data_IF_134064407525
#
_entry.id   IF_134064407525
#
_cell.length_a   1.000
_cell.length_b   1.000
_cell.length_c   1.000
_cell.angle_alpha   90.00
_cell.angle_beta   90.00
_cell.angle_gamma   90.00
#
_symmetry.space_group_name_H-M   'P 1'
#
loop_
_entity.id
_entity.type
_entity.pdbx_description
1 polymer ?
#
# COMPACT_ATOMS: atom_id res chain seq x y z
N UNK A 1 -5.04 17.05 -27.81
CA UNK A 1 -5.63 16.43 -27.15
C UNK A 1 -4.23 15.94 -26.47
N UNK A 2 -4.12 15.65 -25.26
CA UNK A 2 -3.27 15.54 -23.95
C UNK A 2 -3.16 14.78 -22.60
N UNK A 3 -2.61 14.28 -22.18
CA UNK A 3 -2.78 13.31 -21.22
C UNK A 3 -1.35 13.74 -20.19
N UNK A 4 -1.45 13.46 -19.51
CA UNK A 4 -0.57 13.45 -18.06
C UNK A 4 -0.30 12.05 -17.37
N UNK A 5 0.87 11.16 -17.63
CA UNK A 5 1.00 10.59 -16.74
C UNK A 5 2.13 10.67 -15.57
N UNK A 6 1.96 9.99 -14.53
CA UNK A 6 2.91 10.41 -13.72
C UNK A 6 2.66 8.94 -12.63
N UNK A 7 4.11 8.42 -12.08
CA UNK A 7 4.03 7.76 -11.08
C UNK A 7 3.93 8.58 -9.66
N UNK A 8 4.80 7.42 -9.21
CA UNK A 8 4.23 7.87 -7.48
C UNK A 8 4.85 8.99 -6.82
N UNK A 9 6.37 8.90 -7.66
CA UNK A 9 7.05 10.43 -7.38
C UNK A 9 6.77 11.63 -7.21
N UNK A 10 5.16 11.56 -7.87
CA UNK A 10 5.16 12.85 -8.38
C UNK A 10 3.84 12.73 -6.77
N UNK A 11 3.25 11.87 -5.94
CA UNK A 11 2.39 12.01 -4.51
C UNK A 11 3.70 11.74 -3.67
N UNK A 12 4.78 10.54 -3.56
CA UNK A 12 5.50 10.21 -2.80
C UNK A 12 6.41 11.38 -2.55
N UNK A 13 5.93 12.80 -1.74
CA UNK A 13 6.73 13.75 -1.55
C UNK A 13 5.88 14.78 -0.28
N UNK A 14 6.15 15.72 0.44
CA UNK A 14 6.09 16.26 1.42
C UNK A 14 4.89 17.54 0.55
N UNK A 15 5.13 17.64 -0.37
CA UNK A 15 4.01 18.35 -1.63
C UNK A 15 3.64 17.30 -1.89
N UNK A 16 3.49 15.93 -2.51
CA UNK A 16 2.68 15.51 -3.86
C UNK A 16 1.18 15.83 -3.71
N UNK A 17 0.58 16.39 -2.57
CA UNK A 17 -1.12 16.74 -3.03
C UNK A 17 -0.80 18.17 -3.95
N UNK A 18 0.24 18.44 -3.66
CA UNK A 18 0.14 20.24 -4.49
C UNK A 18 0.52 19.99 -5.44
N UNK A 19 1.16 19.48 -6.04
CA UNK A 19 1.85 18.72 -7.44
C UNK A 19 0.79 18.36 -8.30
N UNK A 20 -0.19 17.30 -7.20
CA UNK A 20 -1.18 16.61 -7.84
C UNK A 20 -2.48 17.66 -8.56
N UNK A 21 -2.77 18.93 -7.49
CA UNK A 21 -3.24 19.70 -7.62
C UNK A 21 -3.14 20.89 -9.16
N UNK A 22 -1.49 20.74 -8.91
CA UNK A 22 -1.02 21.88 -10.04
C UNK A 22 -1.28 21.37 -11.03
N UNK A 23 -1.07 19.89 -11.23
CA UNK A 23 -1.13 19.12 -12.79
C UNK A 23 -2.98 19.29 -12.93
N UNK A 24 -3.60 18.60 -12.24
CA UNK A 24 -5.12 18.56 -12.51
C UNK A 24 -5.76 20.12 -12.72
N UNK A 25 -4.73 21.35 -12.29
CA UNK A 25 -5.29 22.50 -12.42
C UNK A 25 -4.67 23.20 -13.86
N UNK A 26 -3.94 22.48 -14.49
CA UNK A 26 -3.17 22.50 -15.59
C UNK A 26 -3.86 21.73 -16.79
N UNK A 27 -4.44 20.83 -16.53
CA UNK A 27 -5.11 19.68 -17.02
C UNK A 27 -6.93 20.42 -17.26
N UNK A 28 -7.63 21.35 -16.26
CA UNK A 28 -8.66 21.91 -16.45
C UNK A 28 -8.11 22.91 -17.18
N UNK A 29 -7.34 23.73 -17.11
CA UNK A 29 -7.15 25.19 -18.22
C UNK A 29 -6.88 24.32 -19.60
N UNK A 30 -6.48 23.72 -19.80
CA UNK A 30 -6.25 23.47 -21.34
C UNK A 30 -7.71 22.71 -21.78
N UNK A 31 -8.44 22.70 -20.78
CA UNK A 31 -9.59 21.64 -21.45
C UNK A 31 -9.97 20.33 -21.61
N UNK A 32 -8.37 19.39 -21.31
CA UNK A 32 -8.05 18.08 -21.41
C UNK A 32 -8.81 16.98 -20.52
N UNK A 33 -9.93 17.51 -19.62
CA UNK A 33 -10.17 16.73 -18.10
C UNK A 33 -12.13 16.40 -19.27
N UNK A 34 -11.96 14.86 -19.01
CA UNK A 34 -13.29 13.98 -19.59
C UNK A 34 -13.48 13.92 -20.74
N UNK A 35 -12.60 14.38 -21.52
CA UNK A 35 -12.70 14.08 -22.95
C UNK A 35 -11.67 12.69 -23.74
N UNK A 36 -12.03 11.67 -24.30
CA UNK A 36 -11.50 10.41 -24.90
C UNK A 36 -10.29 10.74 -25.44
N UNK A 37 -9.10 9.79 -24.72
CA UNK A 37 -7.63 10.36 -25.34
C UNK A 37 -7.38 10.85 -24.34
N UNK A 38 -7.39 12.14 -23.27
CA UNK A 38 -7.07 12.90 -22.19
C UNK A 38 -7.40 12.45 -21.38
N UNK A 39 -6.46 13.17 -20.04
CA UNK A 39 -6.60 12.48 -18.15
C UNK A 39 -5.13 12.37 -18.09
N UNK A 40 -5.35 13.09 -16.19
CA UNK A 40 -4.61 12.54 -15.55
C UNK A 40 -4.62 11.14 -15.21
N UNK A 41 -3.40 10.20 -15.16
CA UNK A 41 -3.19 8.62 -15.49
C UNK A 41 -1.91 8.52 -14.16
N UNK A 42 -2.36 8.48 -12.73
CA UNK A 42 -1.00 7.65 -11.79
C UNK A 42 -1.02 6.31 -12.75
N UNK A 43 -0.07 6.58 -13.09
CA UNK A 43 0.67 4.75 -12.94
C UNK A 43 0.88 4.11 -11.57
N UNK A 44 0.39 3.12 -11.49
CA UNK A 44 0.60 2.16 -9.81
C UNK A 44 1.95 1.09 -10.15
N UNK A 45 2.59 1.39 -9.21
CA UNK A 45 4.28 0.90 -8.93
C UNK A 45 4.31 -0.57 -9.08
N UNK A 46 3.95 -1.41 -8.46
CA UNK A 46 3.81 -2.85 -7.91
C UNK A 46 2.63 -3.21 -9.24
N UNK A 47 2.77 -4.34 -9.30
CA UNK A 47 1.98 -5.67 -10.49
C UNK A 47 0.70 -5.50 -10.21
N UNK A 48 -0.04 -5.98 -8.50
CA UNK A 48 -1.38 -5.69 -8.12
C UNK A 48 -1.27 -5.22 -7.00
N UNK A 49 -1.01 -3.68 -7.06
CA UNK A 49 -1.21 -3.03 -6.18
C UNK A 49 -2.89 -2.32 -6.10
N UNK A 50 -3.40 -2.80 -7.32
CA UNK A 50 -4.90 -2.20 -7.61
C UNK A 50 -5.64 -3.34 -6.94
N UNK A 51 -5.12 -4.67 -7.13
CA UNK A 51 -6.18 -5.68 -6.67
C UNK A 51 -6.09 -5.41 -5.16
N UNK A 52 -4.92 -5.64 -4.35
CA UNK A 52 -4.30 -5.50 -3.07
C UNK A 52 -5.58 -4.55 -2.15
N UNK A 53 -5.04 -3.06 -3.24
CA UNK A 53 -5.93 -1.95 -2.56
C UNK A 53 -7.74 -2.69 -2.38
N UNK A 54 -8.60 -3.20 -3.55
CA UNK A 54 -9.36 -3.43 -3.72
C UNK A 54 -9.62 -4.51 -2.74
N UNK A 55 -9.04 -5.67 -2.31
CA UNK A 55 -9.06 -6.23 -1.32
C UNK A 55 -9.17 -5.72 -0.04
N UNK A 56 -9.00 -4.27 0.30
CA UNK A 56 -8.73 -4.07 1.52
C UNK A 56 -7.10 -4.08 1.96
N UNK A 57 -5.95 -4.18 1.61
CA UNK A 57 -5.25 -4.27 1.95
C UNK A 57 -4.38 -2.56 2.29
N UNK A 58 -5.08 -1.59 2.74
CA UNK A 58 -4.82 -0.47 3.42
C UNK A 58 -5.34 0.34 4.43
N UNK A 59 -4.55 0.82 5.39
CA UNK A 59 -5.29 0.34 6.78
C UNK A 59 -6.32 1.36 7.45
N UNK A 60 -6.91 2.19 6.19
CA UNK A 60 -8.05 2.67 6.39
C UNK A 60 -10.05 2.25 5.99
N UNK A 61 -9.53 0.78 5.29
CA UNK A 61 -10.55 0.68 4.36
C UNK A 61 -10.50 -0.95 4.22
N UNK A 62 -11.92 -1.47 4.57
CA UNK A 62 -12.10 -2.67 4.16
C UNK A 62 -12.16 -3.16 2.98
N UNK A 63 -12.55 -4.34 2.30
CA UNK A 63 -12.72 -4.28 0.88
C UNK A 63 -13.35 -3.97 0.14
N UNK A 64 -13.50 -3.41 -1.05
CA UNK A 64 -14.45 -2.28 -2.00
C UNK A 64 -14.05 -1.26 -1.76
N UNK A 65 -13.24 -0.41 -0.66
CA UNK A 65 -13.07 0.79 -0.38
C UNK A 65 -14.04 1.36 0.73
N UNK A 66 -14.30 0.47 1.54
CA UNK A 66 -15.28 0.34 2.41
C UNK A 66 -14.58 0.74 3.77
N UNK A 67 -15.14 2.39 4.72
CA UNK A 67 -14.16 2.75 5.39
C UNK A 67 -14.24 1.88 6.87
N UNK A 68 -13.50 1.83 7.54
CA UNK A 68 -13.06 1.12 8.49
C UNK A 68 -13.83 2.22 9.60
N UNK A 69 -13.73 3.04 9.50
CA UNK A 69 -15.01 4.02 10.76
C UNK A 69 -15.97 4.24 10.65
N UNK A 70 -16.74 3.79 9.58
CA UNK A 70 -18.40 3.32 9.24
C UNK A 70 -18.85 1.84 10.12
N UNK A 71 -19.29 2.64 11.05
CA UNK A 71 -20.10 1.29 12.06
C UNK A 71 -21.00 0.33 11.35
N UNK A 72 -21.62 0.92 10.14
CA UNK A 72 -22.39 -0.19 9.78
C UNK A 72 -21.62 -1.13 8.88
N UNK A 73 -20.82 -0.43 8.14
CA UNK A 73 -19.62 -0.68 7.16
C UNK A 73 -18.54 -2.34 8.08
N UNK A 74 -18.56 -1.94 9.42
CA UNK A 74 -17.47 -2.61 9.96
C UNK A 74 -18.75 -3.89 10.47
N UNK A 75 -20.01 -3.06 11.03
CA UNK A 75 -21.20 -4.65 11.42
C UNK A 75 -20.94 -5.50 10.42
N UNK A 76 -21.42 -5.26 9.08
CA UNK A 76 -21.03 -5.86 7.73
C UNK A 76 -19.99 -6.96 7.90
N UNK A 77 -18.72 -6.38 7.94
CA UNK A 77 -17.70 -7.32 7.69
C UNK A 77 -17.52 -8.01 9.28
N UNK A 78 -17.67 -7.46 10.43
CA UNK A 78 -17.90 -8.61 11.43
C UNK A 78 -18.93 -9.80 11.31
N UNK A 79 -20.33 -9.22 10.78
CA UNK A 79 -21.03 -10.31 10.63
C UNK A 79 -20.71 -11.73 9.37
N UNK A 80 -19.83 -11.08 8.42
CA UNK A 80 -19.31 -11.83 7.37
C UNK A 80 -18.26 -12.84 8.04
N UNK A 81 -17.07 -12.51 9.00
CA UNK A 81 -15.84 -13.05 8.95
C UNK A 81 -16.16 -13.49 10.50
N UNK A 82 -17.24 -13.25 11.48
CA UNK A 82 -17.25 -14.09 12.50
C UNK A 82 -16.63 -13.68 13.52
N UNK A 83 -15.83 -12.30 13.48
CA UNK A 83 -15.22 -11.46 14.62
C UNK A 83 -15.08 -10.55 14.79
N UNK A 84 -14.96 -9.80 15.98
CA UNK A 84 -14.69 -8.53 16.19
C UNK A 84 -13.78 -8.07 15.51
N UNK A 85 -14.09 -6.33 15.32
CA UNK A 85 -12.92 -5.64 14.38
C UNK A 85 -12.71 -4.28 15.21
N UNK A 86 -11.59 -4.33 15.03
CA UNK A 86 -11.29 -2.99 15.62
C UNK A 86 -11.71 -1.29 14.73
N UNK A 87 -12.70 -0.87 15.73
CA UNK A 87 -13.71 0.44 14.92
C UNK A 87 -12.17 1.78 14.22
N UNK A 88 -10.76 1.65 15.08
CA UNK A 88 -9.80 2.55 14.62
C UNK A 88 -9.06 2.20 13.16
N UNK A 89 -9.17 2.99 12.36
CA UNK A 89 -8.17 2.75 11.33
C UNK A 89 -6.46 2.32 11.77
N UNK A 90 -5.68 1.80 11.23
CA UNK A 90 -4.36 0.69 11.27
C UNK A 90 -3.43 1.81 11.02
N UNK A 91 -2.37 2.01 10.80
CA UNK A 91 -0.97 2.86 11.10
C UNK A 91 -0.72 2.81 9.12
N UNK A 92 -0.38 4.26 8.99
CA UNK A 92 0.72 4.44 7.69
C UNK A 92 1.56 3.24 8.20
N UNK A 93 2.70 3.68 6.98
CA UNK A 93 4.27 2.13 6.61
C UNK A 93 5.06 3.50 7.60
N UNK A 94 4.43 4.93 7.53
CA UNK A 94 5.85 5.57 8.10
C UNK A 94 5.91 5.72 9.77
N UNK A 95 4.30 5.27 10.11
CA UNK A 95 3.63 5.35 11.44
C UNK A 95 4.01 4.15 11.86
N UNK A 96 4.16 3.21 11.48
CA UNK A 96 4.43 1.73 11.87
C UNK A 96 5.96 2.01 11.91
N UNK A 97 7.07 2.46 11.00
CA UNK A 97 8.04 2.25 11.57
C UNK A 97 8.77 3.36 12.66
N UNK A 98 7.46 4.13 13.14
CA UNK A 98 7.78 5.60 14.13
C UNK A 98 7.97 4.55 15.50
N UNK A 99 6.89 3.79 15.72
CA UNK A 99 6.00 2.92 16.41
C UNK A 99 7.00 1.98 16.85
N UNK A 100 7.47 1.10 15.80
CA UNK A 100 7.97 0.03 16.30
C UNK A 100 9.91 0.95 16.53
N UNK A 101 10.30 1.74 16.08
CA UNK A 101 11.40 2.51 16.53
C UNK A 101 11.46 2.73 18.02
N UNK A 102 9.99 3.12 18.44
CA UNK A 102 9.68 3.74 19.94
C UNK A 102 9.39 2.46 20.65
N UNK A 103 8.95 1.34 20.39
CA UNK A 103 9.02 -0.06 21.05
C UNK A 103 7.33 0.03 21.53
N UNK A 104 6.13 0.55 20.40
CA UNK A 104 5.08 0.40 20.91
C UNK A 104 4.69 -0.57 19.81
N UNK A 105 5.30 -1.23 18.99
CA UNK A 105 4.78 -2.07 18.22
C UNK A 105 6.24 -3.50 18.27
N UNK A 106 5.85 -4.24 18.73
CA UNK A 106 6.81 -5.39 19.18
C UNK A 106 6.65 -6.95 18.15
N UNK A 107 5.86 -6.94 17.41
CA UNK A 107 5.85 -8.10 16.35
C UNK A 107 5.00 -7.32 15.02
N UNK A 108 5.91 -8.51 13.96
CA UNK A 108 5.46 -8.11 12.92
C UNK A 108 5.87 -9.12 12.02
N UNK A 109 4.84 -8.60 10.96
CA UNK A 109 4.45 -9.87 9.84
C UNK A 109 4.44 -9.25 8.29
N UNK A 110 5.59 -8.93 8.08
CA UNK A 110 5.75 -8.78 6.60
C UNK A 110 5.95 -9.41 5.37
N UNK A 111 4.99 -9.45 4.53
CA UNK A 111 4.82 -10.19 3.48
C UNK A 111 5.27 -9.46 1.81
N UNK A 112 6.14 -9.48 0.89
CA UNK A 112 6.04 -9.09 -0.20
C UNK A 112 6.95 -7.48 -0.14
N UNK A 113 7.51 -7.29 0.83
CA UNK A 113 8.11 -6.19 0.65
C UNK A 113 9.41 -6.10 1.98
N UNK A 114 10.49 -5.21 1.38
CA UNK A 114 11.79 -4.97 1.83
C UNK A 114 11.57 -3.16 2.22
N UNK A 115 11.11 -3.11 3.40
CA UNK A 115 10.91 -1.64 3.58
C UNK A 115 12.66 -1.09 4.02
N UNK A 116 13.57 -2.01 4.74
CA UNK A 116 15.11 -1.84 4.72
C UNK A 116 15.22 -0.97 3.12
N UNK A 117 15.20 -1.39 2.22
CA UNK A 117 15.52 -0.75 0.86
C UNK A 117 14.69 0.09 0.67
N UNK A 118 13.01 -0.14 0.38
CA UNK A 118 11.97 1.18 0.05
C UNK A 118 11.84 2.18 1.13
N UNK A 119 12.07 2.13 2.13
CA UNK A 119 11.50 3.09 2.69
C UNK A 119 12.51 4.06 2.91
N UNK A 120 11.64 5.48 3.24
CA UNK A 120 12.39 6.41 3.36
C UNK A 120 13.70 6.47 4.68
N UNK A 121 14.47 7.10 4.98
CA UNK A 121 15.42 6.85 5.85
C UNK A 121 15.97 5.40 6.36
N UNK A 122 16.60 4.86 6.05
CA UNK A 122 17.37 3.55 6.09
C UNK A 122 17.47 3.27 7.24
N UNK A 123 18.61 4.34 7.95
CA UNK A 123 19.32 4.16 9.37
C UNK A 123 17.97 4.45 10.39
N UNK A 124 16.78 4.72 10.28
CA UNK A 124 15.70 4.82 11.77
C UNK A 124 15.30 3.55 10.91
N UNK A 125 14.69 3.01 9.43
CA UNK A 125 14.52 1.69 9.47
C UNK A 125 15.05 0.23 10.14
N UNK A 126 16.22 0.34 10.18
CA UNK A 126 17.02 -0.48 10.41
C UNK A 126 16.97 -0.16 12.32
N UNK A 127 17.13 0.68 13.18
CA UNK A 127 16.87 0.77 14.00
C UNK A 127 15.65 0.23 14.75
N UNK A 128 14.04 0.83 13.96
CA UNK A 128 13.11 0.01 13.82
C UNK A 128 13.02 -1.38 13.46
N UNK A 129 13.18 -2.50 13.16
CA UNK A 129 13.45 -3.67 12.53
C UNK A 129 14.06 -4.90 13.83
N UNK A 130 15.42 -3.79 13.60
CA UNK A 130 15.98 -4.17 15.14
C UNK A 130 15.55 -3.98 16.96
N UNK A 131 14.76 -3.06 16.66
CA UNK A 131 13.85 -3.35 17.94
C UNK A 131 12.63 -4.08 18.14
N UNK A 132 12.08 -4.50 16.91
CA UNK A 132 11.07 -5.64 17.25
C UNK A 132 11.63 -6.97 17.98
N UNK A 133 10.58 -7.59 18.84
CA UNK A 133 10.90 -8.68 19.95
C UNK A 133 10.15 -9.95 19.09
N UNK A 134 10.11 -9.57 17.35
CA UNK A 134 9.71 -10.82 16.93
C UNK A 134 9.28 -10.26 15.65
N UNK A 135 9.78 -10.74 14.11
CA UNK A 135 9.61 -10.25 12.72
C UNK A 135 9.34 -12.01 11.90
N UNK A 136 8.49 -11.72 11.13
CA UNK A 136 8.18 -12.81 10.27
C UNK A 136 8.41 -11.86 8.90
N UNK A 137 9.02 -12.64 8.17
CA UNK A 137 9.27 -12.09 6.69
C UNK A 137 8.67 -13.25 5.73
N UNK A 138 7.61 -12.96 4.71
CA UNK A 138 7.30 -14.12 3.87
C UNK A 138 7.85 -12.83 2.40
N UNK A 139 8.66 -13.77 1.58
CA UNK A 139 8.98 -13.28 0.36
C UNK A 139 9.46 -14.04 -0.83
N UNK A 140 9.75 -13.59 -1.66
CA UNK A 140 10.36 -14.39 -2.55
C UNK A 140 11.57 -14.93 -3.08
N UNK A 141 12.54 -13.24 -2.26
CA UNK A 141 14.01 -13.73 -2.09
C UNK A 141 14.56 -13.64 -0.83
N UNK A 142 15.34 -13.85 -0.04
CA UNK A 142 16.41 -13.21 0.66
C UNK A 142 16.76 -11.67 0.99
N UNK A 143 15.86 -10.97 1.46
CA UNK A 143 15.60 -9.40 1.41
C UNK A 143 16.84 -9.00 2.47
N UNK A 144 17.36 -8.03 2.28
CA UNK A 144 17.78 -6.57 3.44
C UNK A 144 16.93 -7.02 4.76
N UNK A 145 15.60 -7.12 4.38
CA UNK A 145 14.82 -6.76 5.62
C UNK A 145 14.69 -8.64 6.36
N UNK A 146 14.61 -9.31 5.55
CA UNK A 146 14.78 -10.79 6.11
C UNK A 146 15.86 -11.25 7.04
N UNK A 147 17.21 -10.28 6.60
CA UNK A 147 18.24 -10.52 7.73
C UNK A 147 17.80 -10.43 9.06
N UNK A 148 17.12 -9.28 9.57
CA UNK A 148 16.03 -9.02 10.73
C UNK A 148 14.94 -10.33 11.32
N UNK A 149 14.49 -10.72 10.82
CA UNK A 149 13.61 -12.00 10.74
C UNK A 149 14.32 -13.07 11.87
N UNK A 150 13.47 -13.37 12.47
CA UNK A 150 13.03 -14.91 13.26
C UNK A 150 12.37 -15.69 12.59
N UNK A 151 11.75 -15.49 11.64
CA UNK A 151 11.18 -16.23 10.82
C UNK A 151 11.20 -16.03 9.40
N UNK A 152 11.51 -16.60 8.21
CA UNK A 152 11.52 -16.25 7.06
C UNK A 152 10.86 -17.62 6.53
N UNK A 153 9.60 -17.02 5.56
CA UNK A 153 8.75 -17.86 4.78
C UNK A 153 8.78 -17.48 3.60
N UNK A 154 9.32 -18.86 2.42
CA UNK A 154 9.31 -18.86 1.71
C UNK A 154 7.89 -18.39 0.96
N UNK A 155 7.80 -17.22 -0.18
CA UNK A 155 6.57 -17.30 -0.92
C UNK A 155 7.12 -17.55 -2.70
N UNK A 156 5.93 -17.28 -3.48
CA UNK A 156 6.10 -17.75 -5.10
C UNK A 156 5.78 -16.62 -5.64
N UNK A 157 6.22 -16.36 -6.83
CA UNK A 157 6.00 -15.51 -8.04
C UNK A 157 4.79 -15.96 -8.44
N UNK A 158 3.76 -14.30 -9.22
CA UNK A 158 2.76 -14.78 -9.78
C UNK A 158 2.83 -15.48 -10.64
N UNK A 159 3.91 -15.90 -11.46
CA UNK A 159 3.84 -17.49 -12.44
C UNK A 159 3.93 -18.49 -11.96
N UNK A 160 4.20 -18.61 -10.25
CA UNK A 160 4.07 -19.81 -9.68
C UNK A 160 2.72 -20.39 -9.14
N UNK A 161 1.66 -19.36 -8.97
CA UNK A 161 0.75 -19.03 -8.48
C UNK A 161 -0.42 -18.46 -9.41
N UNK A 162 -2.28 -19.63 -8.76
CA UNK A 162 -3.27 -18.84 -9.80
C UNK A 162 -3.55 -17.64 -8.86
N UNK A 163 -4.25 -16.50 -9.65
CA UNK A 163 -4.74 -15.59 -9.09
C UNK A 163 -5.54 -14.59 -9.96
N UNK A 164 -6.14 -13.51 -9.51
CA UNK A 164 -5.87 -12.59 -9.94
C UNK A 164 -5.67 -10.95 -9.96
N UNK A 165 -5.38 -10.61 -11.27
CA UNK A 165 -4.71 -9.00 -11.25
C UNK A 165 -5.46 -7.61 -11.41
N UNK A 166 -5.89 -6.65 -10.74
CA UNK A 166 -6.00 -5.45 -11.33
C UNK A 166 -5.18 -5.11 -12.32
N UNK A 167 -5.23 -3.91 -13.48
CA UNK A 167 -4.05 -3.34 -13.60
C UNK A 167 -4.77 -2.03 -13.93
N UNK A 168 -4.07 -1.16 -14.50
CA UNK A 168 -3.99 0.65 -14.27
C UNK A 168 -4.78 0.67 -15.11
N UNK A 169 -6.10 0.34 -16.04
CA UNK A 169 -7.36 0.30 -17.25
C UNK A 169 -8.23 -0.03 -15.71
N UNK A 170 -8.04 -0.94 -15.10
CA UNK A 170 -9.37 -1.32 -14.25
C UNK A 170 -10.02 -2.12 -14.72
N UNK A 171 -9.05 -3.16 -15.50
CA UNK A 171 -9.12 -4.57 -16.22
C UNK A 171 -9.02 -5.56 -14.68
N UNK A 172 -9.69 -6.44 -14.61
CA UNK A 172 -9.46 -7.95 -13.79
C UNK A 172 -8.88 -8.82 -14.53
N UNK A 173 -7.84 -9.21 -14.20
CA UNK A 173 -7.42 -10.61 -15.08
C UNK A 173 -7.13 -11.63 -13.83
N UNK A 174 -7.14 -13.05 -14.86
CA UNK A 174 -6.58 -13.99 -14.67
C UNK A 174 -5.26 -14.27 -15.00
#
# INVERSE_FOLDING_TARGET
TAMVVGGMAISQSVHGTDTGRCLFALMMMTGTVGKPGTGLHPLRGQNNVKGASDAGLIPIVYPDYQSVKDPEVRAKFEAAWGVDLDPNPGLTVVEIMGQALAGDIKGMYMMGENPFLSDPNVNKVRKALANLDFLVVQDIFLTETAEFADVILPATTHLEKVGTYTNSDRRVQV
#
